data_IF_566673703587
#
_entry.id   IF_566673703587
#
_cell.length_a   1.000
_cell.length_b   1.000
_cell.length_c   1.000
_cell.angle_alpha   90.00
_cell.angle_beta   90.00
_cell.angle_gamma   90.00
#
_symmetry.space_group_name_H-M   'P 1'
#
loop_
_entity.id
_entity.type
_entity.pdbx_description
1 polymer ?
#
# COMPACT_ATOMS: atom_id res chain seq x y z
N UNK A 1 20.82 -16.54 -2.59
CA UNK A 1 20.87 -14.71 -2.63
C UNK A 1 21.63 -14.55 -1.26
N UNK A 2 22.83 -13.96 -1.56
CA UNK A 2 23.26 -13.45 -0.43
C UNK A 2 22.95 -12.27 0.55
N UNK A 3 23.44 -12.14 2.12
CA UNK A 3 22.93 -11.42 2.67
C UNK A 3 23.14 -10.11 2.86
N UNK A 4 23.84 -9.51 2.14
CA UNK A 4 23.77 -8.38 1.83
C UNK A 4 22.65 -7.54 1.00
N UNK A 5 21.82 -8.63 -0.46
CA UNK A 5 20.80 -8.05 -1.10
C UNK A 5 19.54 -8.33 -0.25
N UNK A 6 18.99 -9.37 0.92
CA UNK A 6 18.20 -9.44 1.81
C UNK A 6 18.18 -8.54 2.46
N UNK A 7 19.22 -7.62 2.64
CA UNK A 7 19.24 -6.60 4.31
C UNK A 7 18.58 -5.29 3.35
N UNK A 8 19.54 -5.21 1.64
CA UNK A 8 18.97 -3.71 1.51
C UNK A 8 17.75 -4.11 0.77
N UNK A 9 16.98 -4.98 0.46
CA UNK A 9 15.08 -5.31 0.23
C UNK A 9 14.35 -4.77 0.86
N UNK A 10 15.02 -5.27 2.46
CA UNK A 10 14.11 -5.10 4.18
C UNK A 10 14.73 -3.53 4.24
N UNK A 11 15.91 -2.96 3.82
CA UNK A 11 15.77 -1.73 3.78
C UNK A 11 15.09 -0.13 3.07
N UNK A 12 15.11 -0.86 1.81
CA UNK A 12 14.16 -0.44 0.83
C UNK A 12 12.38 -0.39 0.71
N UNK A 13 11.91 -2.03 1.91
CA UNK A 13 10.85 -2.11 2.25
C UNK A 13 10.82 -1.21 3.01
N UNK A 14 11.45 -0.97 3.72
CA UNK A 14 11.16 -0.48 5.47
C UNK A 14 11.14 0.89 5.12
N UNK A 15 10.62 1.76 4.07
CA UNK A 15 10.90 3.01 3.64
C UNK A 15 12.28 3.63 3.74
N UNK A 16 13.32 2.78 3.41
CA UNK A 16 14.83 3.40 3.07
C UNK A 16 15.10 4.27 1.93
N UNK A 17 15.27 5.34 1.77
CA UNK A 17 15.73 5.94 0.81
C UNK A 17 13.99 6.80 0.12
N UNK A 18 13.19 6.58 0.68
CA UNK A 18 12.26 6.97 0.29
C UNK A 18 11.85 8.50 1.11
N UNK A 19 11.34 9.82 0.15
CA UNK A 19 11.55 10.92 0.65
C UNK A 19 10.74 11.33 1.79
N UNK A 20 9.58 10.84 1.69
CA UNK A 20 8.75 10.85 2.93
C UNK A 20 8.06 9.31 3.43
N UNK A 21 8.42 8.76 4.46
CA UNK A 21 7.99 7.16 4.56
C UNK A 21 5.93 6.70 4.61
N UNK A 22 5.90 6.19 5.04
CA UNK A 22 4.51 5.95 4.35
C UNK A 22 3.61 6.75 5.59
N UNK A 23 4.27 6.35 7.14
CA UNK A 23 3.46 6.41 8.14
C UNK A 23 3.31 7.89 8.64
N UNK A 24 4.53 8.64 8.06
CA UNK A 24 4.89 10.27 7.95
C UNK A 24 3.36 10.64 7.57
N UNK A 25 3.48 10.21 6.01
CA UNK A 25 2.36 10.54 4.68
C UNK A 25 1.02 10.15 5.61
N UNK A 26 0.87 9.17 6.07
CA UNK A 26 -0.66 9.18 6.74
C UNK A 26 -1.13 9.35 8.39
N UNK A 27 -0.26 10.34 8.86
CA UNK A 27 -0.33 10.49 10.28
C UNK A 27 -0.92 11.46 10.82
N UNK A 28 -1.20 12.33 9.63
CA UNK A 28 -2.05 13.45 9.93
C UNK A 28 -2.79 14.02 8.78
N UNK A 29 -2.83 12.97 7.96
CA UNK A 29 -3.69 13.33 6.73
C UNK A 29 -5.00 13.42 6.49
N UNK A 30 -5.41 14.72 6.72
CA UNK A 30 -6.98 15.60 6.95
C UNK A 30 -7.72 14.83 6.23
N UNK A 31 -8.97 14.55 7.37
CA UNK A 31 -10.10 13.74 7.03
C UNK A 31 -11.01 14.07 5.61
N UNK A 32 -11.22 15.61 5.47
CA UNK A 32 -11.55 16.01 4.42
C UNK A 32 -11.13 16.13 3.32
N UNK A 33 -9.80 15.79 3.31
CA UNK A 33 -9.28 15.78 1.93
C UNK A 33 -9.08 14.55 0.94
N UNK A 34 -8.85 13.31 2.34
CA UNK A 34 -8.98 11.68 1.87
C UNK A 34 -9.78 11.31 0.91
N UNK A 35 -10.64 12.20 0.40
CA UNK A 35 -11.25 11.50 -1.06
C UNK A 35 -11.49 13.14 -1.66
N UNK A 36 -10.94 14.15 -1.59
CA UNK A 36 -11.35 15.43 -2.59
C UNK A 36 -10.39 15.22 -3.57
N UNK A 37 -10.69 15.91 -4.97
CA UNK A 37 -10.11 15.62 -5.78
C UNK A 37 -9.47 17.11 -6.10
N UNK A 38 -8.60 16.80 -6.08
CA UNK A 38 -7.94 17.90 -6.91
C UNK A 38 -7.07 18.46 -8.46
N UNK A 39 -7.61 19.87 -9.00
CA UNK A 39 -7.24 19.83 -10.06
C UNK A 39 -5.55 19.75 -10.76
N UNK A 40 -5.78 18.70 -11.50
CA UNK A 40 -4.35 18.66 -11.66
C UNK A 40 -4.23 17.06 -11.52
N UNK A 41 -4.17 16.08 -10.22
CA UNK A 41 -4.03 15.21 -9.70
C UNK A 41 -4.92 13.92 -10.39
N UNK A 42 -4.38 13.19 -10.53
CA UNK A 42 -5.24 12.52 -11.46
C UNK A 42 -5.88 10.65 -10.37
N UNK A 43 -5.71 11.27 -9.12
CA UNK A 43 -6.45 10.37 -7.91
C UNK A 43 -5.72 10.75 -6.79
N UNK A 44 -7.56 10.85 -5.85
CA UNK A 44 -7.45 10.99 -4.16
C UNK A 44 -6.40 9.96 -3.77
N UNK A 45 -6.29 10.75 -2.44
CA UNK A 45 -5.65 10.24 -1.53
C UNK A 45 -5.84 8.26 -1.23
N UNK A 46 -7.59 8.63 -1.24
CA UNK A 46 -8.07 7.00 -1.08
C UNK A 46 -7.59 6.43 -1.99
N UNK A 47 -7.63 6.58 -2.87
CA UNK A 47 -7.44 5.78 -4.47
C UNK A 47 -6.10 5.16 -4.26
N UNK A 48 -4.58 6.30 -4.29
CA UNK A 48 -3.69 5.81 -3.86
C UNK A 48 -3.54 4.90 -2.81
N UNK A 49 -3.90 4.94 -1.22
CA UNK A 49 -3.72 4.40 -0.40
C UNK A 49 -4.27 2.92 -0.49
N UNK A 50 -5.51 2.60 -1.23
CA UNK A 50 -5.91 1.60 -1.67
C UNK A 50 -5.12 0.68 -2.88
N UNK A 51 -4.97 1.44 -4.16
CA UNK A 51 -3.81 1.28 -4.54
C UNK A 51 -2.82 0.57 -4.10
N UNK A 52 -2.18 0.89 -3.28
CA UNK A 52 -0.71 0.55 -2.57
C UNK A 52 -1.09 -1.00 -1.38
N UNK A 53 -1.83 -0.80 -0.88
CA UNK A 53 -2.62 -2.04 -0.25
C UNK A 53 -2.78 -2.64 -1.17
N UNK A 54 -3.43 -2.70 -2.33
CA UNK A 54 -4.03 -3.94 -3.00
C UNK A 54 -2.44 -4.56 -4.17
N UNK A 55 -2.04 -3.96 -4.58
CA UNK A 55 -0.59 -4.12 -5.25
C UNK A 55 0.21 -4.54 -4.30
N UNK A 56 0.39 -4.52 -3.38
CA UNK A 56 1.33 -4.97 -1.93
C UNK A 56 0.69 -5.94 -1.60
N UNK A 57 -0.58 -6.54 -1.00
CA UNK A 57 -1.19 -7.90 -0.86
C UNK A 57 -0.71 -9.22 -2.16
N UNK A 58 -1.60 -7.84 -3.40
CA UNK A 58 -1.39 -9.24 -4.61
C UNK A 58 0.36 -9.57 -4.19
N UNK A 59 0.95 -9.15 -4.59
CA UNK A 59 2.92 -9.30 -4.43
C UNK A 59 3.15 -10.29 -3.14
N UNK A 60 2.72 -10.16 -2.33
CA UNK A 60 2.67 -10.68 -0.97
C UNK A 60 2.29 -12.37 -1.17
N UNK A 61 0.77 -12.30 -1.64
CA UNK A 61 0.02 -13.77 -1.87
C UNK A 61 0.72 -14.75 -2.94
N UNK A 62 1.13 -13.40 -3.90
CA UNK A 62 1.31 -14.35 -5.75
C UNK A 62 3.18 -14.74 -4.94
N UNK A 63 3.27 -14.22 -4.11
CA UNK A 63 4.82 -14.82 -3.58
C UNK A 63 5.09 -16.28 -2.37
N UNK A 64 4.11 -16.28 -1.75
CA UNK A 64 3.66 -16.98 -1.27
C UNK A 64 2.67 -18.59 -1.14
N UNK A 65 1.42 -18.22 -2.26
CA UNK A 65 0.38 -19.45 -2.60
C UNK A 65 0.74 -19.40 -4.28
N UNK A 66 0.92 -21.06 -4.61
CA UNK A 66 1.00 -20.85 -5.69
C UNK A 66 0.09 -21.16 -6.65
N UNK A 67 -1.37 -20.96 -6.05
CA UNK A 67 -2.42 -21.13 -6.45
C UNK A 67 -3.30 -19.89 -6.76
N UNK A 68 -2.33 -18.24 -6.02
CA UNK A 68 -3.07 -17.60 -5.98
C UNK A 68 -3.35 -16.90 -7.14
N UNK A 69 -4.37 -16.38 -8.03
CA UNK A 69 -4.70 -15.50 -9.15
C UNK A 69 -4.68 -14.18 -8.98
N UNK A 70 -4.29 -13.37 -9.67
CA UNK A 70 -3.89 -12.18 -9.35
C UNK A 70 -5.26 -11.06 -9.55
N UNK A 71 -5.39 -9.80 -8.65
CA UNK A 71 -6.56 -9.28 -9.88
C UNK A 71 -6.24 -9.10 -11.16
N UNK A 72 -7.19 -8.74 -11.88
CA UNK A 72 -7.40 -8.15 -13.15
C UNK A 72 -6.49 -6.49 -13.30
N UNK A 73 -5.85 -6.63 -14.49
CA UNK A 73 -4.94 -5.15 -14.36
C UNK A 73 -5.67 -4.62 -15.42
N UNK A 74 -5.91 -3.28 -15.24
CA UNK A 74 -5.59 -2.01 -14.10
C UNK A 74 -6.31 -2.60 -13.24
N UNK A 75 -7.56 -2.43 -13.77
CA UNK A 75 -8.99 -2.20 -12.79
C UNK A 75 -8.94 -3.01 -11.88
N UNK A 76 -8.62 -4.06 -11.32
CA UNK A 76 -8.36 -4.54 -9.78
C UNK A 76 -7.85 -4.12 -8.84
N UNK A 77 -7.02 -2.77 -9.33
CA UNK A 77 -6.28 -3.00 -8.21
C UNK A 77 -6.82 -1.33 -8.08
N UNK A 78 -7.58 -0.90 -8.38
CA UNK A 78 -8.09 0.63 -7.53
C UNK A 78 -9.02 0.71 -6.95
N UNK A 79 -9.92 1.35 -5.89
CA UNK A 79 -11.26 1.45 -5.78
C UNK A 79 -11.79 2.11 -6.42
N UNK A 80 -13.36 1.63 -6.32
CA UNK A 80 -14.42 2.29 -6.95
C UNK A 80 -14.89 3.42 -7.22
N UNK A 81 -14.34 4.03 -5.36
CA UNK A 81 -15.09 5.09 -4.78
C UNK A 81 -13.98 6.21 -4.62
N UNK A 82 -13.52 7.28 -5.04
CA UNK A 82 -13.15 8.16 -5.13
C UNK A 82 -12.55 8.56 -3.74
N UNK A 83 -13.89 8.44 -2.16
CA UNK A 83 -13.86 8.14 -1.31
C UNK A 83 -13.61 7.32 -0.06
N UNK A 84 -12.79 6.82 0.66
CA UNK A 84 -13.76 6.09 1.72
C UNK A 84 -14.94 6.40 2.59
N UNK A 85 -15.64 4.79 2.48
CA UNK A 85 -16.84 4.69 3.08
C UNK A 85 -17.10 5.09 4.37
N UNK A 86 -15.98 5.39 5.20
CA UNK A 86 -15.71 5.66 6.65
C UNK A 86 -14.27 5.90 6.82
N UNK A 87 -14.39 6.73 7.88
CA UNK A 87 -13.12 7.07 8.81
C UNK A 87 -12.49 5.72 8.97
N UNK A 88 -13.07 5.07 9.65
CA UNK A 88 -12.94 3.16 10.10
C UNK A 88 -12.24 2.78 9.08
N UNK A 89 -12.69 2.79 7.67
CA UNK A 89 -12.21 2.27 6.35
C UNK A 89 -10.93 2.56 5.74
N UNK A 90 -10.40 3.62 5.83
CA UNK A 90 -9.54 4.62 5.91
C UNK A 90 -8.44 3.87 6.98
N UNK A 91 -8.34 3.59 8.38
CA UNK A 91 -7.65 3.29 9.62
C UNK A 91 -7.58 1.59 8.80
N UNK A 92 -8.54 0.71 8.38
CA UNK A 92 -8.52 -0.41 8.32
C UNK A 92 -7.56 -0.99 6.73
N UNK A 93 -8.09 -0.04 6.62
CA UNK A 93 -7.02 0.42 4.95
C UNK A 93 -5.44 0.44 5.13
N UNK A 94 -4.99 1.45 6.09
CA UNK A 94 -3.51 1.68 6.75
C UNK A 94 -3.17 0.43 7.09
N UNK A 95 -3.92 0.15 8.55
CA UNK A 95 -3.76 -1.29 9.43
C UNK A 95 -3.17 -2.35 8.36
N UNK A 96 -4.43 -2.59 7.53
CA UNK A 96 -3.72 -3.86 6.08
C UNK A 96 -2.17 -3.50 5.51
N UNK A 97 -2.05 -2.70 4.90
CA UNK A 97 -1.13 -2.29 4.36
C UNK A 97 0.45 -2.30 5.41
N UNK A 98 0.19 -1.67 6.29
CA UNK A 98 1.29 -2.12 7.80
C UNK A 98 1.38 -3.36 8.12
N UNK A 99 0.19 -4.27 7.77
CA UNK A 99 0.11 -5.49 7.97
C UNK A 99 0.91 -6.52 7.13
N UNK A 100 1.07 -5.61 6.07
CA UNK A 100 1.49 -6.99 5.22
C UNK A 100 2.67 -6.38 4.68
N UNK A 101 2.66 -4.97 4.81
CA UNK A 101 4.31 -4.46 4.32
C UNK A 101 5.38 -5.35 5.33
N UNK A 102 4.88 -5.78 6.48
CA UNK A 102 5.86 -6.65 7.89
C UNK A 102 5.41 -7.78 7.30
N UNK A 103 4.71 -8.16 7.05
CA UNK A 103 4.71 -9.86 6.06
C UNK A 103 5.18 -9.85 5.23
N UNK A 104 5.88 -9.15 4.05
CA UNK A 104 6.48 -9.21 2.90
C UNK A 104 7.89 -8.70 2.80
N UNK A 105 8.23 -8.36 4.23
CA UNK A 105 9.69 -7.39 4.91
C UNK A 105 10.23 -9.58 5.25
N UNK A 106 8.96 -9.61 6.45
CA UNK A 106 9.67 -11.32 6.95
C UNK A 106 10.07 -12.04 5.96
N UNK A 107 8.94 -12.14 4.17
CA UNK A 107 9.52 -13.40 3.83
C UNK A 107 10.71 -13.00 3.24
N UNK A 108 11.43 -11.86 2.87
CA UNK A 108 12.10 -11.49 1.90
C UNK A 108 13.64 -11.48 3.24
N UNK A 109 13.60 -11.49 4.31
CA UNK A 109 14.70 -11.16 5.30
C UNK A 109 15.20 -12.26 5.67
#
# INVERSE_FOLDING_TARGET
>A
MGPSLRKHLAYLLGDGGAHVDFDTAIARFPAAQRGARIAGAPHTAWQLLEHLRIAQWDILEFSRNPAHVSPEFPDGYWPRTDSPPSARAWNESVRAFRRDLRAMIRLVS
#
